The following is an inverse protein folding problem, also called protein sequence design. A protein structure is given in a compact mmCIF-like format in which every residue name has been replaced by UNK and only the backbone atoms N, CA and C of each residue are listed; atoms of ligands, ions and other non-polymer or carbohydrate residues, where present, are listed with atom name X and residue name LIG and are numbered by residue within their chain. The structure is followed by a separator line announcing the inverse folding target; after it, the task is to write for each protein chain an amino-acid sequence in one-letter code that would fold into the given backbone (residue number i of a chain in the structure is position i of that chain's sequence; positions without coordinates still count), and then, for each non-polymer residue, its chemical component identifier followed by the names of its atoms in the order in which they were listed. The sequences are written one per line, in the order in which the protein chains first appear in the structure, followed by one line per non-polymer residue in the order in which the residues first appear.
data_IF_946614770326
#
_entry.id   IF_946614770326
#
_cell.length_a   1.000
_cell.length_b   1.000
_cell.length_c   1.000
_cell.angle_alpha   90.00
_cell.angle_beta   90.00
_cell.angle_gamma   90.00
#
_symmetry.space_group_name_H-M   'P 1'
#
loop_
_entity.id
_entity.type
_entity.pdbx_description
1 polymer ?
#
# COMPACT_ATOMS: atom_id res chain seq x y z
N UNK A 1 -11.79 -12.60 58.67
CA UNK A 1 -13.28 -12.30 58.08
C UNK A 1 -12.75 -11.02 57.09
N UNK A 2 -13.16 -11.09 56.00
CA UNK A 2 -13.79 -10.31 54.92
C UNK A 2 -13.31 -8.53 55.00
N UNK A 3 -12.33 -7.95 54.40
CA UNK A 3 -12.76 -8.15 52.62
C UNK A 3 -11.76 -6.94 52.81
N UNK A 4 -10.86 -7.27 51.43
CA UNK A 4 -9.85 -5.77 51.09
C UNK A 4 -10.93 -5.50 49.79
N UNK A 5 -11.10 -4.35 49.76
CA UNK A 5 -12.00 -3.30 48.89
C UNK A 5 -10.54 -3.39 47.32
N UNK A 6 -10.88 -3.85 46.80
CA UNK A 6 -9.67 -3.47 45.24
C UNK A 6 -10.53 -3.13 44.20
N UNK A 7 -10.46 -1.52 44.11
CA UNK A 7 -11.38 -1.57 43.38
C UNK A 7 -10.67 -1.80 41.68
N UNK A 8 -10.73 -2.85 41.01
CA UNK A 8 -10.19 -3.44 39.28
C UNK A 8 -10.33 -2.19 38.60
N UNK A 9 -9.15 -1.28 38.44
CA UNK A 9 -9.58 -0.48 37.40
C UNK A 9 -9.45 -0.78 35.72
N UNK A 10 -10.52 -1.65 35.54
CA UNK A 10 -10.81 -1.90 34.02
C UNK A 10 -10.45 -1.17 32.99
N UNK A 11 -8.90 -0.96 32.45
CA UNK A 11 -9.08 0.03 31.27
C UNK A 11 -9.04 -1.36 30.06
N UNK A 12 -10.24 -0.65 29.45
CA UNK A 12 -10.72 -1.16 28.73
C UNK A 12 -10.14 -0.30 27.80
N UNK A 13 -8.91 -0.58 27.25
CA UNK A 13 -8.55 -0.02 26.60
C UNK A 13 -9.02 -0.41 24.49
N UNK A 14 -10.43 0.49 24.46
CA UNK A 14 -10.41 0.44 23.22
C UNK A 14 -9.68 0.96 22.26
N UNK A 15 -9.20 0.55 21.35
CA UNK A 15 -8.38 0.81 20.30
C UNK A 15 -9.41 1.31 19.45
N UNK A 16 -9.15 2.71 19.55
CA UNK A 16 -9.76 3.37 18.54
C UNK A 16 -8.70 3.16 17.26
N UNK A 17 -8.77 2.51 16.12
CA UNK A 17 -8.52 2.34 15.03
C UNK A 17 -9.06 3.63 14.52
N UNK A 18 -8.23 5.15 14.52
CA UNK A 18 -8.89 6.03 13.57
C UNK A 18 -8.50 6.14 11.73
N UNK A 19 -9.42 5.65 11.71
CA UNK A 19 -9.03 5.37 9.82
C UNK A 19 -8.55 6.27 8.94
N UNK A 20 -7.33 6.24 8.69
CA UNK A 20 -6.50 7.48 7.51
C UNK A 20 -7.84 8.26 7.10
N UNK A 21 -8.21 8.97 6.69
CA UNK A 21 -9.10 9.54 5.85
C UNK A 21 -7.77 10.18 4.66
N UNK A 22 -8.48 10.46 3.68
CA UNK A 22 -7.97 11.15 2.05
C UNK A 22 -7.99 12.17 2.37
N UNK A 23 -6.77 12.84 1.77
CA UNK A 23 -6.29 13.83 1.96
C UNK A 23 -7.29 14.91 0.68
N UNK A 24 -7.75 14.41 -0.32
CA UNK A 24 -8.19 14.47 -1.37
C UNK A 24 -8.90 13.54 -1.71
N UNK A 25 -10.61 13.70 -2.02
CA UNK A 25 -11.17 12.83 -3.07
C UNK A 25 -11.64 13.48 -4.32
N UNK A 26 -11.52 12.98 -5.43
CA UNK A 26 -12.47 13.39 -6.52
C UNK A 26 -13.67 12.45 -6.83
N UNK A 27 -14.57 13.02 -7.59
CA UNK A 27 -15.54 12.08 -8.24
C UNK A 27 -16.17 11.97 -9.43
N UNK A 28 -16.65 11.22 -9.73
CA UNK A 28 -16.92 11.00 -11.65
C UNK A 28 -18.12 11.01 -11.48
N UNK A 29 -18.57 11.31 -12.78
CA UNK A 29 -19.53 10.84 -13.25
C UNK A 29 -20.13 9.41 -13.61
N UNK A 30 -21.41 9.01 -13.49
CA UNK A 30 -21.52 7.49 -14.09
C UNK A 30 -21.20 6.98 -15.24
N UNK A 31 -20.46 5.90 -15.34
CA UNK A 31 -20.08 5.44 -16.36
C UNK A 31 -18.57 5.99 -17.14
N UNK A 32 -18.11 7.22 -16.39
CA UNK A 32 -17.17 7.80 -16.69
C UNK A 32 -15.70 7.58 -15.79
N UNK A 33 -14.54 7.82 -16.49
CA UNK A 33 -13.13 8.00 -16.17
C UNK A 33 -12.88 9.32 -16.53
N UNK A 34 -13.46 10.03 -17.07
CA UNK A 34 -12.82 11.36 -17.40
C UNK A 34 -13.46 12.05 -15.69
N UNK A 35 -12.66 13.25 -16.06
CA UNK A 35 -13.15 14.82 -14.97
C UNK A 35 -13.77 15.93 -15.32
N UNK A 36 -15.08 16.25 -14.65
CA UNK A 36 -15.15 17.64 -14.85
C UNK A 36 -14.95 18.35 -14.51
N UNK A 37 -14.53 19.86 -15.01
CA UNK A 37 -13.94 20.46 -14.44
C UNK A 37 -13.42 20.94 -13.35
N UNK A 38 -14.59 21.32 -12.45
CA UNK A 38 -14.39 21.79 -10.95
C UNK A 38 -13.62 20.23 -10.25
N UNK A 39 -13.54 19.18 -10.57
CA UNK A 39 -12.89 18.19 -9.95
C UNK A 39 -11.33 17.81 -10.20
N UNK A 40 -11.10 18.43 -11.89
CA UNK A 40 -9.72 19.16 -12.11
C UNK A 40 -9.32 19.85 -11.06
N UNK A 41 -9.76 20.99 -11.11
CA UNK A 41 -9.22 22.04 -10.26
C UNK A 41 -9.05 21.59 -9.47
N UNK A 42 -9.85 20.81 -8.38
CA UNK A 42 -9.46 20.03 -7.42
C UNK A 42 -7.65 19.06 -7.22
N UNK A 43 -7.46 18.93 -8.16
CA UNK A 43 -6.02 17.89 -8.03
C UNK A 43 -5.15 18.62 -8.56
N UNK A 44 -5.51 19.68 -9.47
CA UNK A 44 -4.46 20.90 -10.22
C UNK A 44 -4.11 21.56 -8.91
N UNK A 45 -4.94 22.07 -7.74
CA UNK A 45 -4.94 23.34 -6.83
C UNK A 45 -4.14 21.93 -5.26
N UNK A 46 -4.43 20.61 -5.32
CA UNK A 46 -3.80 20.20 -4.69
C UNK A 46 -2.11 20.40 -5.06
N UNK A 47 -1.70 19.68 -6.82
CA UNK A 47 -0.48 19.62 -7.23
C UNK A 47 0.33 21.20 -6.95
N UNK A 48 -0.20 21.97 -7.00
CA UNK A 48 0.20 22.99 -6.80
C UNK A 48 0.75 24.00 -5.41
N UNK A 49 -0.54 22.97 -4.21
CA UNK A 49 -0.12 23.95 -2.74
C UNK A 49 0.32 22.95 -2.34
N UNK A 50 0.66 21.55 -2.86
CA UNK A 50 1.62 20.44 -1.88
C UNK A 50 2.92 20.48 -1.44
N UNK A 51 3.29 20.94 0.00
CA UNK A 51 4.32 20.56 0.44
C UNK A 51 5.33 19.77 0.04
N UNK A 52 5.79 19.37 -1.34
CA UNK A 52 6.38 18.18 -1.91
C UNK A 52 7.37 18.02 -1.17
N UNK A 53 8.03 18.71 -0.57
CA UNK A 53 8.97 18.68 0.20
C UNK A 53 8.99 17.69 2.02
N UNK A 54 7.78 17.46 2.35
CA UNK A 54 6.96 16.81 3.59
C UNK A 54 6.45 15.86 2.98
N UNK A 55 6.04 15.30 1.93
CA UNK A 55 5.53 14.22 0.85
C UNK A 55 6.18 13.48 0.99
N UNK A 56 6.22 12.29 1.44
CA UNK A 56 7.51 11.19 1.12
C UNK A 56 6.59 10.09 -0.03
N UNK A 57 5.29 10.26 0.06
CA UNK A 57 4.70 9.53 -0.67
C UNK A 57 3.26 9.56 -0.88
N UNK A 58 2.24 9.40 -2.29
CA UNK A 58 0.90 9.56 -2.76
C UNK A 58 0.48 7.90 -2.98
N UNK A 59 -0.87 7.77 -2.69
CA UNK A 59 -1.76 6.94 -2.74
C UNK A 59 -2.67 7.07 -3.57
N UNK A 60 -2.66 6.07 -4.46
CA UNK A 60 -4.30 6.56 -5.16
C UNK A 60 -5.31 5.29 -5.51
N UNK A 61 -6.54 5.64 -4.86
CA UNK A 61 -7.57 4.58 -5.12
C UNK A 61 -8.88 4.92 -5.49
N UNK A 62 -9.38 4.22 -6.58
CA UNK A 62 -10.54 4.21 -7.25
C UNK A 62 -11.95 3.32 -7.21
N UNK A 63 -13.04 4.07 -7.20
CA UNK A 63 -14.23 3.25 -6.74
C UNK A 63 -14.66 3.09 -7.59
N UNK A 64 -15.90 2.23 -8.08
CA UNK A 64 -17.03 2.67 -8.63
C UNK A 64 -18.26 2.41 -7.75
N UNK A 65 -19.18 2.89 -7.91
CA UNK A 65 -20.66 2.00 -7.41
C UNK A 65 -20.89 0.53 -7.76
N UNK A 66 -22.08 0.42 -7.40
CA UNK A 66 -22.24 -0.94 -6.76
C UNK A 66 -22.75 -1.59 -8.31
N UNK A 67 -23.22 -0.93 -9.01
CA UNK A 67 -23.83 -1.49 -10.35
C UNK A 67 -22.66 -1.63 -11.76
N UNK A 68 -23.03 -2.53 -12.67
CA UNK A 68 -22.50 -3.67 -13.30
C UNK A 68 -21.33 -4.69 -12.68
N UNK A 69 -20.92 -5.22 -13.56
CA UNK A 69 -19.98 -6.49 -12.74
C UNK A 69 -18.78 -6.23 -12.54
N UNK A 70 -18.52 -7.67 -12.07
CA UNK A 70 -17.14 -6.87 -11.36
C UNK A 70 -15.49 -6.41 -11.98
N UNK A 71 -15.68 -7.26 -13.18
CA UNK A 71 -14.53 -6.86 -13.86
C UNK A 71 -14.76 -5.57 -14.54
N UNK A 72 -16.03 -5.15 -15.44
CA UNK A 72 -15.99 -3.88 -15.75
C UNK A 72 -15.35 -2.80 -14.74
N UNK A 73 -15.91 -3.28 -13.69
CA UNK A 73 -15.89 -1.80 -12.31
C UNK A 73 -14.50 -1.75 -12.11
N UNK A 74 -13.88 -3.10 -12.08
CA UNK A 74 -12.30 -3.19 -11.50
C UNK A 74 -11.55 -2.12 -13.16
N UNK A 75 -12.02 -2.21 -14.03
CA UNK A 75 -11.05 -1.22 -15.36
C UNK A 75 -11.77 -0.17 -15.55
N UNK A 76 -13.19 0.37 -14.69
CA UNK A 76 -13.45 1.76 -14.57
C UNK A 76 -12.70 2.02 -13.93
N UNK A 77 -12.57 1.70 -12.62
CA UNK A 77 -11.71 2.35 -11.46
C UNK A 77 -10.21 2.23 -11.55
N UNK A 78 -9.41 1.39 -12.23
CA UNK A 78 -8.42 1.24 -12.74
C UNK A 78 -8.53 2.90 -14.01
N UNK A 79 -9.25 2.71 -14.84
CA UNK A 79 -8.99 4.21 -15.75
C UNK A 79 -9.36 5.50 -14.97
N UNK A 80 -10.16 5.52 -13.96
CA UNK A 80 -10.10 6.48 -13.21
C UNK A 80 -8.86 6.86 -11.76
N UNK A 81 -8.34 6.05 -11.74
CA UNK A 81 -7.23 6.39 -11.02
C UNK A 81 -6.09 6.85 -11.56
N UNK A 82 -5.84 6.25 -13.23
CA UNK A 82 -5.16 6.78 -14.16
C UNK A 82 -5.01 8.11 -14.54
N UNK A 83 -6.43 8.02 -14.56
CA UNK A 83 -6.95 9.79 -15.18
C UNK A 83 -6.19 10.59 -13.81
N UNK A 84 -6.59 10.51 -12.70
CA UNK A 84 -5.87 11.35 -11.53
C UNK A 84 -4.35 11.74 -11.59
N UNK A 85 -3.95 9.91 -11.40
CA UNK A 85 -2.34 10.39 -11.73
C UNK A 85 -1.79 11.06 -13.06
N UNK A 86 -2.05 11.30 -14.64
CA UNK A 86 -2.09 11.81 -15.59
C UNK A 86 -2.30 13.17 -15.08
N UNK A 87 -2.97 13.56 -14.66
CA UNK A 87 -3.43 15.23 -13.84
C UNK A 87 -2.68 15.36 -13.78
N UNK A 88 -1.89 14.88 -12.53
CA UNK A 88 -0.80 15.40 -11.28
C UNK A 88 0.64 15.60 -11.25
N UNK A 89 0.92 14.12 -12.64
CA UNK A 89 1.96 14.52 -12.83
C UNK A 89 2.14 15.86 -14.15
N UNK A 90 0.70 15.81 -14.93
CA UNK A 90 1.10 16.89 -16.22
C UNK A 90 1.52 18.14 -15.30
N UNK A 91 0.78 18.30 -14.35
CA UNK A 91 0.63 19.34 -13.09
C UNK A 91 2.28 19.41 -11.86
N UNK A 92 2.82 18.70 -12.75
CA UNK A 92 4.70 18.63 -11.99
C UNK A 92 4.49 17.85 -10.62
N UNK A 93 3.73 17.15 -10.52
CA UNK A 93 3.93 16.21 -9.34
C UNK A 93 4.63 15.12 -9.63
N UNK A 94 5.68 14.78 -9.01
CA UNK A 94 6.93 13.64 -9.47
C UNK A 94 5.99 12.40 -9.08
N UNK A 95 6.24 11.55 -10.35
CA UNK A 95 5.88 10.44 -10.59
C UNK A 95 6.21 9.32 -9.49
N UNK A 96 7.78 9.51 -9.24
CA UNK A 96 7.99 8.69 -8.45
C UNK A 96 7.65 8.47 -6.94
N UNK A 97 7.04 9.45 -6.57
CA UNK A 97 6.24 9.86 -5.40
C UNK A 97 4.50 9.22 -5.24
N UNK A 98 4.41 8.82 -6.58
CA UNK A 98 3.04 7.96 -6.49
C UNK A 98 3.35 6.64 -6.41
N UNK A 99 3.11 6.59 -5.45
CA UNK A 99 3.63 4.68 -5.50
C UNK A 99 2.72 3.53 -4.60
N UNK A 100 1.14 4.08 -4.89
CA UNK A 100 0.49 3.45 -5.12
C UNK A 100 -0.94 3.56 -5.94
N UNK A 101 -1.47 3.03 -7.07
CA UNK A 101 -2.19 3.38 -7.72
C UNK A 101 -3.38 2.03 -7.87
N UNK A 102 -4.25 1.99 -7.33
CA UNK A 102 -5.00 1.10 -7.52
C UNK A 102 -6.43 1.03 -7.32
N UNK A 103 -7.50 0.69 -8.85
CA UNK A 103 -8.81 0.59 -8.95
C UNK A 103 -9.27 -0.58 -7.88
N UNK A 104 -9.65 -0.49 -7.08
CA UNK A 104 -10.48 -1.16 -6.18
C UNK A 104 -11.95 -1.54 -6.79
N UNK A 105 -12.61 -1.64 -7.80
CA UNK A 105 -13.81 -2.08 -8.59
C UNK A 105 -14.65 -1.65 -7.22
N UNK A 106 -15.97 -2.48 -7.77
CA UNK A 106 -17.29 -1.83 -6.96
C UNK A 106 -17.45 -1.82 -5.64
N UNK A 107 -17.99 -0.74 -5.08
CA UNK A 107 -18.10 -0.48 -3.95
C UNK A 107 -19.75 -1.12 -3.14
N UNK A 108 -19.94 -2.20 -2.58
CA UNK A 108 -21.40 -2.80 -2.51
C UNK A 108 -21.68 -2.50 -0.90
N UNK A 109 -22.86 -1.79 -1.70
CA UNK A 109 -24.06 -0.97 -0.18
C UNK A 109 -24.72 -1.92 0.41
N UNK A 110 -25.06 -2.10 1.66
CA UNK A 110 -25.08 -2.83 2.42
C UNK A 110 -26.24 -2.18 3.56
N UNK A 111 -27.71 -1.08 2.70
CA UNK A 111 -28.19 -0.53 3.20
C UNK A 111 -29.62 -0.48 2.57
N UNK A 112 -30.63 -0.57 3.10
CA UNK A 112 -32.45 -1.28 2.87
C UNK A 112 -32.96 -0.15 2.38
N UNK A 113 -32.08 1.41 2.97
CA UNK A 113 -32.92 2.47 2.92
C UNK A 113 -32.67 2.89 1.41
N UNK A 114 -33.54 2.92 0.46
CA UNK A 114 -33.74 3.52 -1.13
C UNK A 114 -33.32 4.86 -1.33
N UNK A 115 -33.74 5.73 -0.19
CA UNK A 115 -33.93 7.19 -0.38
C UNK A 115 -32.61 8.03 -0.78
N UNK A 116 -31.52 7.17 0.29
CA UNK A 116 -30.21 7.75 -0.16
C UNK A 116 -28.99 6.85 -1.12
N UNK A 117 -29.90 5.99 -2.33
CA UNK A 117 -29.23 5.15 -3.15
C UNK A 117 -28.30 6.15 -4.31
N UNK A 118 -28.95 7.06 -4.31
CA UNK A 118 -28.28 7.97 -5.55
C UNK A 118 -27.03 8.34 -5.18
N UNK A 119 -27.51 8.99 -3.35
CA UNK A 119 -25.99 9.96 -3.58
C UNK A 119 -25.27 9.25 -2.74
N UNK A 120 -25.02 7.74 -1.74
CA UNK A 120 -24.43 6.60 -1.63
C UNK A 120 -23.64 6.25 -3.21
N UNK A 121 -24.56 6.19 -3.89
CA UNK A 121 -23.29 6.00 -5.49
C UNK A 121 -22.56 7.24 -6.13
N UNK A 122 -23.27 8.42 -6.33
CA UNK A 122 -22.84 9.49 -6.17
C UNK A 122 -21.40 9.47 -5.70
N UNK A 123 -21.20 9.19 -4.14
CA UNK A 123 -19.92 9.24 -3.28
C UNK A 123 -19.55 7.70 -3.60
N UNK A 124 -19.71 6.96 -4.30
CA UNK A 124 -18.78 5.90 -4.39
C UNK A 124 -17.82 5.49 -5.11
N UNK A 125 -18.32 6.63 -6.57
CA UNK A 125 -17.78 7.19 -8.04
C UNK A 125 -16.58 8.10 -7.40
N UNK A 126 -15.90 7.72 -6.85
CA UNK A 126 -14.97 8.38 -6.57
C UNK A 126 -13.42 7.94 -6.88
N UNK A 127 -12.34 8.95 -6.57
CA UNK A 127 -10.69 8.54 -6.29
C UNK A 127 -10.38 9.20 -5.16
N UNK A 128 -9.80 8.28 -4.31
CA UNK A 128 -9.24 8.68 -2.79
C UNK A 128 -7.36 8.84 -3.28
N UNK A 129 -7.03 10.46 -2.78
CA UNK A 129 -5.81 10.43 -2.22
C UNK A 129 -5.06 10.40 -1.05
N UNK A 130 -4.08 9.68 -1.03
CA UNK A 130 -3.58 9.54 0.68
C UNK A 130 -2.31 10.09 0.60
N UNK A 131 -1.76 10.94 1.25
CA UNK A 131 -0.32 11.47 1.49
C UNK A 131 -0.09 10.76 2.65
N UNK A 132 1.62 10.18 2.55
CA UNK A 132 2.47 9.67 3.30
C UNK A 132 3.42 10.81 3.54
N UNK A 133 3.38 11.14 4.76
CA UNK A 133 4.29 12.21 5.41
C UNK A 133 5.51 12.13 5.46
N UNK A 134 6.84 12.43 5.31
CA UNK A 134 7.85 12.55 5.38
C UNK A 134 8.12 12.08 6.82
N UNK A 135 9.02 10.69 7.31
CA UNK A 135 9.74 10.18 8.41
C UNK A 135 8.19 9.76 9.37
N UNK A 136 6.42 10.02 8.64
CA UNK A 136 5.50 9.59 9.43
C UNK A 136 5.06 8.05 9.71
N UNK A 137 6.43 7.41 9.34
CA UNK A 137 6.27 5.32 9.62
C UNK A 137 7.33 5.58 11.04
N UNK A 138 8.20 6.36 11.57
CA UNK A 138 8.89 6.74 12.25
C UNK A 138 10.19 6.37 12.02
N UNK A 139 10.91 6.50 13.39
CA UNK A 139 12.70 6.64 13.29
C UNK A 139 13.08 5.11 12.75
N UNK A 140 14.54 5.23 11.94
CA UNK A 140 14.66 3.88 11.51
C UNK A 140 14.01 3.37 10.03
N UNK A 141 12.36 3.97 9.82
CA UNK A 141 11.79 3.22 8.79
C UNK A 141 11.77 4.03 7.29
N UNK A 142 11.98 3.56 6.19
CA UNK A 142 12.03 4.22 4.92
C UNK A 142 11.47 3.65 3.86
N UNK A 143 11.15 4.21 2.75
CA UNK A 143 10.51 4.00 1.96
C UNK A 143 11.55 3.35 0.32
N UNK A 144 12.93 3.53 0.58
CA UNK A 144 13.75 3.37 -0.66
C UNK A 144 14.89 3.33 0.36
N UNK A 145 16.30 3.04 -0.30
CA UNK A 145 17.22 2.74 0.45
C UNK A 145 18.12 3.95 -0.13
N UNK A 146 18.62 4.25 1.38
CA UNK A 146 19.22 5.65 1.65
C UNK A 146 21.06 5.12 1.22
N UNK A 147 21.65 6.31 1.18
CA UNK A 147 23.44 6.44 1.46
C UNK A 147 23.79 5.66 2.28
N UNK A 148 23.17 5.93 3.29
CA UNK A 148 23.71 5.13 4.67
C UNK A 148 22.22 5.07 5.57
N UNK A 149 22.77 3.55 6.21
CA UNK A 149 21.07 3.01 7.27
C UNK A 149 22.05 2.59 7.95
N UNK A 150 21.19 2.17 9.32
CA UNK A 150 21.65 1.47 10.29
C UNK A 150 20.93 -0.02 10.65
N UNK A 151 21.87 -0.43 11.52
CA UNK A 151 21.08 -1.89 12.02
C UNK A 151 19.66 -1.59 12.61
N UNK A 152 18.37 -2.53 11.98
CA UNK A 152 17.61 -2.48 12.65
C UNK A 152 16.81 -1.61 11.33
N UNK A 153 16.75 -0.49 10.67
CA UNK A 153 16.37 -0.08 9.70
C UNK A 153 15.60 -0.71 8.75
N UNK A 154 14.64 -0.47 8.95
CA UNK A 154 13.46 -0.83 7.73
C UNK A 154 13.45 0.01 6.26
N UNK A 155 13.14 -0.90 5.40
CA UNK A 155 13.23 -0.34 3.96
C UNK A 155 11.73 -1.00 3.61
N UNK A 156 10.99 -0.38 3.24
CA UNK A 156 9.47 -0.81 2.79
C UNK A 156 9.44 -0.50 0.96
N UNK A 157 9.08 -1.42 0.44
CA UNK A 157 9.19 -0.92 -1.24
C UNK A 157 7.69 -0.68 -1.36
N UNK A 158 7.60 0.78 -1.56
CA UNK A 158 5.86 0.92 -2.29
C UNK A 158 5.39 0.26 -3.43
N UNK A 159 6.72 0.37 -4.15
CA UNK A 159 6.66 -0.08 -5.58
C UNK A 159 6.48 -1.21 -5.82
N UNK A 160 6.77 -2.32 -4.98
CA UNK A 160 6.57 -3.71 -5.28
C UNK A 160 5.46 -4.37 -4.82
N UNK A 161 4.57 -4.04 -6.09
CA UNK A 161 3.36 -5.04 -6.21
C UNK A 161 3.08 -6.89 -6.81
N UNK A 162 2.39 -7.38 -5.67
CA UNK A 162 2.16 -8.64 -6.19
C UNK A 162 0.68 -8.48 -7.01
N UNK A 163 0.58 -9.36 -7.90
CA UNK A 163 -1.36 -9.76 -8.26
C UNK A 163 -1.68 -9.53 -6.58
N UNK A 164 -2.64 -9.71 -6.90
CA UNK A 164 -3.67 -10.16 -6.05
C UNK A 164 -3.90 -12.10 -5.66
N UNK A 165 -3.11 -12.28 -4.34
CA UNK A 165 -3.39 -13.28 -3.79
C UNK A 165 -2.21 -14.44 -4.34
N UNK A 166 -1.12 -13.65 -4.87
CA UNK A 166 -0.16 -14.36 -5.97
C UNK A 166 1.14 -13.84 -5.34
N UNK A 167 2.22 -14.64 -5.35
CA UNK A 167 3.43 -14.28 -4.85
C UNK A 167 4.56 -13.63 -6.49
N UNK A 168 3.45 -13.74 -7.63
CA UNK A 168 4.64 -13.44 -8.45
C UNK A 168 5.24 -11.93 -8.68
N UNK A 169 6.54 -11.48 -9.44
CA UNK A 169 6.59 -9.99 -9.13
C UNK A 169 5.91 -9.70 -10.73
N UNK A 170 5.64 -8.44 -10.80
CA UNK A 170 5.17 -7.57 -11.80
C UNK A 170 6.33 -7.07 -12.43
N UNK A 171 5.93 -7.12 -13.93
CA UNK A 171 7.19 -6.31 -14.66
C UNK A 171 7.62 -4.85 -14.59
N UNK A 172 6.32 -3.98 -13.49
CA UNK A 172 6.64 -2.58 -13.15
C UNK A 172 7.65 -3.36 -11.19
N UNK A 173 7.49 -3.84 -10.80
CA UNK A 173 8.30 -4.58 -9.60
C UNK A 173 9.26 -4.94 -10.26
N UNK A 174 9.97 -5.57 -10.99
CA UNK A 174 10.63 -5.79 -11.66
C UNK A 174 11.67 -4.90 -11.58
N UNK A 175 11.20 -3.82 -12.57
CA UNK A 175 11.69 -2.48 -12.80
C UNK A 175 12.40 -1.79 -11.60
N UNK A 176 11.54 -2.10 -10.58
CA UNK A 176 11.87 -1.46 -9.43
C UNK A 176 13.14 -1.73 -8.27
N UNK A 177 12.86 -3.22 -8.47
CA UNK A 177 13.91 -4.05 -8.13
C UNK A 177 15.28 -3.84 -8.41
N UNK A 178 15.34 -3.63 -10.32
CA UNK A 178 16.68 -3.15 -11.07
C UNK A 178 17.13 -2.34 -10.43
N UNK A 179 16.57 -0.79 -10.13
CA UNK A 179 17.31 0.26 -8.95
C UNK A 179 17.55 -0.24 -8.31
N UNK A 180 17.23 -1.21 -7.28
CA UNK A 180 17.44 -1.68 -5.87
C UNK A 180 18.68 -2.38 -6.15
N UNK A 181 18.59 -3.25 -6.96
CA UNK A 181 19.85 -4.49 -7.26
C UNK A 181 21.34 -3.08 -7.46
N UNK A 182 21.48 -2.19 -8.12
CA UNK A 182 21.98 -1.21 -8.49
C UNK A 182 22.80 -0.41 -7.26
N UNK A 183 21.34 -0.02 -6.25
CA UNK A 183 22.14 0.31 -4.86
C UNK A 183 22.51 -0.37 -4.11
N UNK A 184 22.19 -1.47 -3.72
CA UNK A 184 22.90 -3.20 -3.46
C UNK A 184 24.21 -3.57 -3.44
N UNK A 185 24.11 -3.04 -5.12
CA UNK A 185 25.63 -3.68 -5.80
C UNK A 185 26.57 -2.42 -5.04
N UNK A 186 26.39 -1.01 -4.87
CA UNK A 186 27.28 -0.16 -4.38
C UNK A 186 27.36 -0.48 -2.77
N UNK A 187 26.14 -0.80 -2.11
CA UNK A 187 26.72 -1.03 -0.72
C UNK A 187 26.96 -2.24 -0.33
N UNK A 188 27.93 -2.68 -0.62
CA UNK A 188 28.82 -3.90 -1.03
C UNK A 188 28.69 -5.01 0.52
N UNK A 189 28.83 -4.06 1.29
CA UNK A 189 28.98 -4.60 3.11
C UNK A 189 27.37 -5.19 3.56
N UNK A 190 26.07 -4.29 3.67
CA UNK A 190 25.13 -4.64 4.35
C UNK A 190 24.46 -6.00 3.89
N UNK A 191 24.26 -6.28 4.92
CA UNK A 191 23.50 -7.73 5.27
C UNK A 191 21.63 -7.13 5.78
N UNK A 192 21.13 -8.60 5.24
CA UNK A 192 19.59 -7.73 5.13
C UNK A 192 18.34 -8.83 5.32
N UNK A 193 17.22 -8.95 6.22
CA UNK A 193 16.42 -9.98 5.72
C UNK A 193 15.09 -9.47 4.90
N UNK A 194 14.49 -10.02 4.23
CA UNK A 194 13.67 -9.32 2.96
C UNK A 194 12.45 -10.32 4.01
N UNK A 195 11.51 -9.61 4.17
CA UNK A 195 9.85 -9.49 4.68
C UNK A 195 9.13 -9.77 4.23
N UNK A 196 8.34 -10.83 3.98
CA UNK A 196 6.93 -10.60 2.74
C UNK A 196 5.89 -10.25 3.55
N UNK A 197 5.04 -9.66 3.84
CA UNK A 197 3.73 -9.61 4.20
C UNK A 197 2.25 -9.87 3.43
N UNK A 198 1.78 -9.97 4.18
CA UNK A 198 -0.11 -9.86 3.56
C UNK A 198 -1.15 -9.34 4.68
N UNK A 199 -2.16 -8.63 3.74
CA UNK A 199 -3.58 -8.70 4.49
C UNK A 199 -4.49 -9.11 4.58
N UNK A 200 -5.35 -8.86 5.38
CA UNK A 200 -6.77 -9.28 5.52
C UNK A 200 -6.36 -10.60 5.98
N UNK A 201 -5.29 -11.82 6.32
CA UNK A 201 -5.86 -13.26 6.85
C UNK A 201 -6.41 -13.13 8.48
N UNK A 202 -7.39 -13.87 8.65
CA UNK A 202 -7.65 -14.52 9.77
C UNK A 202 -6.82 -14.59 11.49
N UNK A 203 -6.83 -13.89 11.87
CA UNK A 203 -5.73 -14.06 13.22
C UNK A 203 -5.42 -15.38 13.87
N UNK A 204 -6.55 -15.88 13.55
CA UNK A 204 -5.82 -17.83 13.70
C UNK A 204 -5.03 -18.60 12.63
N UNK A 205 -5.21 -18.04 11.50
CA UNK A 205 -3.99 -18.31 10.47
C UNK A 205 -2.88 -17.56 10.25
N UNK A 206 -1.71 -18.24 10.07
CA UNK A 206 -0.43 -17.52 10.01
C UNK A 206 -0.26 -17.27 9.23
N UNK A 207 -1.10 -17.33 7.87
CA UNK A 207 -0.62 -17.09 6.11
C UNK A 207 -1.96 -16.75 5.38
N UNK A 208 -1.21 -16.10 4.60
CA UNK A 208 -2.57 -16.31 3.57
C UNK A 208 -1.96 -17.24 2.46
N UNK A 209 -3.59 -17.61 1.43
CA UNK A 209 -3.15 -18.97 0.51
C UNK A 209 -2.44 -18.14 -0.51
N UNK A 210 -1.72 -18.74 -1.24
CA UNK A 210 -0.99 -18.41 -2.58
C UNK A 210 -1.67 -19.27 -3.91
N UNK A 211 -2.36 -18.07 -4.40
CA UNK A 211 -2.57 -18.72 -5.40
C UNK A 211 -2.21 -19.35 -6.67
N UNK A 212 -0.93 -19.25 -7.05
CA UNK A 212 -0.33 -20.19 -8.00
C UNK A 212 0.11 -21.68 -7.35
N UNK A 213 0.71 -21.60 -5.61
CA UNK A 213 0.90 -23.08 -5.59
C UNK A 213 0.04 -23.35 -4.29
N UNK A 214 -1.14 -22.69 -4.02
CA UNK A 214 -2.46 -23.72 -3.24
C UNK A 214 -1.84 -24.00 -1.67
N UNK A 215 -0.51 -23.36 -1.25
CA UNK A 215 0.13 -23.59 -0.27
C UNK A 215 -0.34 -21.99 0.55
N UNK A 216 -0.78 -22.34 2.11
CA UNK A 216 -0.70 -21.01 2.72
C UNK A 216 0.41 -20.56 3.40
N UNK A 217 1.09 -19.89 2.48
CA UNK A 217 2.87 -18.83 2.09
C UNK A 217 2.77 -18.00 1.59
N UNK A 218 1.86 -17.54 1.79
CA UNK A 218 2.13 -16.35 0.46
C UNK A 218 2.82 -15.26 0.69
N UNK A 219 2.59 -14.99 2.08
CA UNK A 219 3.75 -14.07 2.67
C UNK A 219 5.37 -14.58 2.22
N UNK A 220 5.22 -15.65 2.92
CA UNK A 220 7.03 -16.46 2.44
C UNK A 220 7.02 -16.28 0.89
N UNK A 221 6.16 -16.95 0.24
CA UNK A 221 6.75 -17.15 -1.16
C UNK A 221 6.96 -15.35 -1.37
N UNK A 222 6.17 -14.44 -1.48
CA UNK A 222 6.65 -12.87 -2.33
C UNK A 222 8.05 -12.82 -1.69
N UNK A 223 8.53 -12.71 -0.08
CA UNK A 223 9.89 -13.00 0.56
C UNK A 223 10.93 -13.73 -0.84
N UNK A 224 10.23 -14.95 -0.63
CA UNK A 224 11.33 -15.51 -1.96
C UNK A 224 11.50 -15.20 -3.07
N UNK A 225 10.54 -14.94 -3.92
CA UNK A 225 10.78 -14.24 -5.13
C UNK A 225 11.48 -13.10 -4.76
N UNK A 226 10.85 -12.31 -4.28
CA UNK A 226 12.21 -10.77 -4.26
C UNK A 226 13.72 -11.11 -4.28
N UNK A 227 13.82 -12.54 -3.38
CA UNK A 227 14.93 -12.68 -2.76
C UNK A 227 15.86 -13.54 -4.07
N UNK A 228 15.49 -14.41 -4.38
CA UNK A 228 15.30 -15.01 -6.22
C UNK A 228 16.18 -14.18 -7.33
N UNK A 229 15.21 -13.17 -7.12
CA UNK A 229 15.27 -12.00 -8.23
C UNK A 229 16.34 -11.19 -7.81
N UNK A 230 16.90 -10.65 -6.68
CA UNK A 230 17.97 -9.52 -6.23
C UNK A 230 19.50 -10.82 -6.78
N UNK A 231 18.76 -12.55 -6.27
CA UNK A 231 20.36 -13.49 -6.58
C UNK A 231 20.38 -12.99 -8.07
N UNK A 232 19.41 -13.35 -9.07
CA UNK A 232 19.85 -12.77 -10.21
C UNK A 232 20.18 -11.85 -11.19
N UNK A 233 20.11 -11.20 -10.24
CA UNK A 233 20.82 -9.32 -10.10
C UNK A 233 22.43 -9.54 -9.63
N UNK A 234 22.72 -10.66 -9.11
CA UNK A 234 24.12 -10.51 -8.67
C UNK A 234 24.29 -10.34 -7.44
N UNK A 235 23.19 -9.69 -6.90
CA UNK A 235 23.56 -10.02 -5.50
C UNK A 235 23.46 -10.93 -4.61
N UNK A 236 24.92 -11.01 -3.72
CA UNK A 236 25.42 -12.38 -2.81
C UNK A 236 24.63 -12.82 -2.15
N UNK A 237 23.89 -13.96 -2.08
CA UNK A 237 23.04 -14.44 -1.45
C UNK A 237 23.47 -14.98 0.28
N UNK A 238 24.90 -15.09 0.53
CA UNK A 238 25.26 -14.78 1.89
C UNK A 238 24.85 -13.62 2.50
N UNK A 239 24.04 -12.45 1.85
CA UNK A 239 24.05 -10.69 2.46
C UNK A 239 22.55 -11.21 2.44
N UNK A 240 21.57 -11.99 2.11
CA UNK A 240 20.40 -11.89 1.94
C UNK A 240 19.79 -13.12 3.13
N UNK A 241 18.98 -12.58 3.74
CA UNK A 241 17.75 -13.99 3.80
C UNK A 241 16.18 -13.45 4.00
N UNK A 242 15.62 -14.32 3.98
CA UNK A 242 13.77 -14.27 3.93
C UNK A 242 12.92 -14.89 4.88
N UNK A 243 12.00 -14.09 5.18
CA UNK A 243 10.69 -14.57 5.76
C UNK A 243 9.78 -14.12 5.31
N UNK A 244 8.74 -15.19 5.59
CA UNK A 244 7.13 -14.82 5.61
C UNK A 244 6.80 -14.65 6.86
N UNK A 245 6.21 -13.42 7.18
CA UNK A 245 5.50 -12.63 8.47
C UNK A 245 3.72 -12.63 8.91
N UNK A 246 3.57 -13.29 7.51
CA UNK A 246 1.74 -12.91 7.56
C UNK A 246 1.25 -11.76 7.53
N UNK A 247 0.19 -11.88 8.30
CA UNK A 247 -0.36 -10.33 8.74
C UNK A 247 -0.03 -9.78 10.13
N UNK A 248 1.21 -10.37 10.52
CA UNK A 248 1.69 -10.30 12.40
C UNK A 248 1.89 -8.72 12.30
N UNK A 249 2.43 -7.95 11.24
CA UNK A 249 2.70 -6.57 11.83
C UNK A 249 2.26 -5.31 10.80
N UNK A 250 1.20 -5.35 10.60
CA UNK A 250 0.28 -4.17 10.12
C UNK A 250 0.50 -2.53 10.07
N UNK A 251 0.71 -1.89 9.31
CA UNK A 251 0.94 -0.34 9.52
C UNK A 251 0.13 0.24 9.85
N UNK A 252 -1.12 0.21 10.01
CA UNK A 252 -2.19 1.04 9.72
C UNK A 252 -2.20 1.64 9.50
N UNK A 253 -2.13 1.66 8.09
CA UNK A 253 -1.97 2.75 7.00
C UNK A 253 -2.87 1.83 5.79
N UNK A 254 -3.42 1.01 5.51
CA UNK A 254 -4.34 0.49 4.47
C UNK A 254 -3.76 -0.89 3.92
N UNK A 255 -4.36 -1.91 3.56
CA UNK A 255 -4.50 -2.67 2.68
C UNK A 255 -3.22 -3.37 2.14
N UNK A 256 -3.11 -2.21 1.01
CA UNK A 256 -1.72 -2.19 0.22
C UNK A 256 -0.79 -2.19 0.80
N UNK A 257 -0.87 -1.19 1.82
CA UNK A 257 0.57 -1.13 2.64
C UNK A 257 0.62 -2.47 3.44
N UNK A 258 -0.01 -3.49 3.56
CA UNK A 258 0.30 -4.35 4.09
C UNK A 258 0.32 -5.70 3.40
N UNK A 259 -0.31 -5.51 2.29
CA UNK A 259 0.31 -6.41 0.95
C UNK A 259 1.86 -5.95 0.71
N UNK A 260 3.02 -6.24 1.29
CA UNK A 260 4.48 -5.51 1.04
C UNK A 260 5.42 -6.61 1.15
N UNK A 261 6.60 -6.31 0.52
CA UNK A 261 7.98 -6.59 1.07
C UNK A 261 8.76 -5.53 1.74
N UNK A 262 9.23 -5.90 2.91
CA UNK A 262 9.87 -4.49 3.68
C UNK A 262 11.72 -5.53 3.77
N UNK A 263 12.58 -4.37 3.55
CA UNK A 263 14.17 -5.15 4.08
C UNK A 263 14.84 -4.95 5.61
N UNK A 264 15.10 -5.69 6.30
CA UNK A 264 15.57 -5.24 7.56
C UNK A 264 16.79 -5.17 7.32
N UNK A 265 17.87 -3.88 7.82
CA UNK A 265 19.11 -4.38 7.86
C UNK A 265 19.71 -4.93 9.09
N UNK A 266 20.44 -5.84 9.05
CA UNK A 266 20.51 -6.62 9.99
C UNK A 266 22.44 -6.68 10.32
N UNK A 267 23.27 -5.94 9.20
CA UNK A 267 24.79 -5.57 9.46
C UNK A 267 25.24 -4.70 8.60
N UNK A 268 26.22 -4.01 8.60
CA UNK A 268 26.51 -3.28 7.49
C UNK A 268 28.30 -3.38 8.07
#
# INVERSE_FOLDING_TARGET
MKTIFRILFLLFFCHLSAQVKPVETVYFEFDKSDLYNSQIKTIIDFAKNADTSKIESIQIYGYCDDRGDNEYNYKLSKNRVKTVQDILTYNGFNKNKIVIIEGKGRVIIQTDSIDDLTEIRNKNRRVDLFVVKKNSFGKGIYNSFQEKHKVGDRIYLENIFFALGRSELTAQSKKELDKIALLLQKNGTLQFEIRGHVCCTPSSLDDAIDSATHERKLSLNRARNVFKYLVSKNINSLRMSYKGCGNKFPLGKGEALDRRVEFLILKI
#
